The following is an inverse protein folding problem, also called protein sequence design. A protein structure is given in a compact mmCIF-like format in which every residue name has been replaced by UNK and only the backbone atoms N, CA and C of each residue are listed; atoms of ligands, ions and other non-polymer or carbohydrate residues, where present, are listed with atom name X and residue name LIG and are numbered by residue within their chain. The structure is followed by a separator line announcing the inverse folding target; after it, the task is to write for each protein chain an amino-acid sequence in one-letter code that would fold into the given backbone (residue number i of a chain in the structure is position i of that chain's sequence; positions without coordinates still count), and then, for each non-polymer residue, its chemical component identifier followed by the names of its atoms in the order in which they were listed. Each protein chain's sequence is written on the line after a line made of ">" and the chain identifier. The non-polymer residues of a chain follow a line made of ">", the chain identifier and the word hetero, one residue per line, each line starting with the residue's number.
data_IF_321032898346
#
_entry.id   IF_321032898346
#
_cell.length_a   1.000
_cell.length_b   1.000
_cell.length_c   1.000
_cell.angle_alpha   90.00
_cell.angle_beta   90.00
_cell.angle_gamma   90.00
#
_symmetry.space_group_name_H-M   'P 1'
#
loop_
_entity.id
_entity.type
_entity.pdbx_description
1 polymer ?
#
# COMPACT_ATOMS: atom_id res chain seq x y z
N UNK A 1 -1.16 10.80 -56.28
CA UNK A 1 -0.03 10.95 -54.91
C UNK A 1 -0.46 10.80 -53.48
N UNK A 2 -1.12 9.78 -52.85
CA UNK A 2 -1.90 10.56 -51.40
C UNK A 2 -1.17 10.51 -50.72
N UNK A 3 -0.22 11.70 -50.08
CA UNK A 3 0.77 11.99 -49.02
C UNK A 3 0.26 12.08 -47.50
N UNK A 4 -0.90 12.18 -47.78
CA UNK A 4 -2.13 12.63 -46.19
C UNK A 4 -1.93 11.49 -45.63
N UNK A 5 -2.05 9.80 -45.95
CA UNK A 5 -2.43 8.80 -45.38
C UNK A 5 -0.78 8.38 -44.84
N UNK A 6 -0.01 8.46 -45.52
CA UNK A 6 1.50 8.06 -44.94
C UNK A 6 1.75 8.82 -43.92
N UNK A 7 1.38 10.20 -43.69
CA UNK A 7 2.07 11.18 -42.56
C UNK A 7 0.88 10.36 -41.21
N UNK A 8 -0.32 10.90 -41.62
CA UNK A 8 -1.20 10.09 -40.08
C UNK A 8 -0.68 8.59 -40.15
N UNK A 9 -0.69 7.67 -40.75
CA UNK A 9 0.02 6.49 -40.45
C UNK A 9 1.45 6.32 -39.16
N UNK A 10 2.64 7.21 -40.06
CA UNK A 10 3.75 7.33 -39.18
C UNK A 10 3.72 8.02 -37.69
N UNK A 11 2.85 8.99 -37.71
CA UNK A 11 2.33 9.67 -36.21
C UNK A 11 1.47 9.01 -35.42
N UNK A 12 0.56 8.58 -36.03
CA UNK A 12 -0.17 6.92 -35.06
C UNK A 12 0.69 5.86 -34.73
N UNK A 13 1.69 5.56 -35.74
CA UNK A 13 2.82 4.62 -35.34
C UNK A 13 3.73 4.90 -34.22
N UNK A 14 4.51 6.33 -34.22
CA UNK A 14 5.34 6.70 -33.47
C UNK A 14 4.32 7.01 -32.23
N UNK A 15 3.19 7.69 -31.86
CA UNK A 15 2.34 7.70 -30.62
C UNK A 15 2.32 6.52 -29.93
N UNK A 16 1.84 5.41 -30.38
CA UNK A 16 1.70 3.76 -30.08
C UNK A 16 2.52 3.45 -29.45
N UNK A 17 4.11 3.20 -30.37
CA UNK A 17 5.60 3.10 -29.47
C UNK A 17 5.77 3.85 -28.58
N UNK A 18 5.72 5.13 -28.04
CA UNK A 18 6.20 6.02 -27.10
C UNK A 18 5.17 5.91 -26.07
N UNK A 19 3.61 5.59 -26.31
CA UNK A 19 2.44 4.67 -25.06
C UNK A 19 3.29 2.99 -24.51
N UNK A 20 3.89 2.87 -25.66
CA UNK A 20 4.01 1.42 -25.32
C UNK A 20 5.08 1.58 -24.36
N UNK A 21 6.21 2.18 -24.82
CA UNK A 21 7.71 2.46 -24.09
C UNK A 21 7.31 2.81 -22.35
N UNK A 22 6.37 3.91 -22.62
CA UNK A 22 5.93 4.83 -21.42
C UNK A 22 5.26 3.62 -20.07
N UNK A 23 4.29 2.46 -20.51
CA UNK A 23 3.43 1.62 -19.98
C UNK A 23 4.60 0.52 -19.91
N UNK A 24 5.33 0.05 -20.35
CA UNK A 24 6.87 -0.95 -19.91
C UNK A 24 7.78 0.11 -19.14
N UNK A 25 8.29 0.83 -18.95
CA UNK A 25 8.54 1.48 -17.90
C UNK A 25 7.90 1.65 -16.18
N UNK A 26 6.41 1.84 -16.40
CA UNK A 26 5.82 2.02 -15.17
C UNK A 26 5.47 0.63 -14.26
N UNK A 27 5.66 -0.51 -15.16
CA UNK A 27 5.76 -1.59 -14.49
C UNK A 27 6.60 -2.49 -14.16
N UNK A 28 7.85 -2.33 -14.91
CA UNK A 28 9.03 -2.12 -15.02
C UNK A 28 9.81 -1.99 -13.06
N UNK A 29 9.05 -0.84 -13.02
CA UNK A 29 9.46 0.53 -11.43
C UNK A 29 7.97 -0.49 -10.74
N UNK A 30 7.31 -0.87 -10.81
CA UNK A 30 6.21 -1.52 -9.89
C UNK A 30 6.55 -2.89 -9.29
N UNK A 31 7.31 -3.65 -10.70
CA UNK A 31 7.86 -4.65 -10.04
C UNK A 31 9.12 -4.58 -9.42
N UNK A 32 10.19 -3.64 -9.78
CA UNK A 32 10.96 -3.55 -9.07
C UNK A 32 11.26 -3.03 -7.80
N UNK A 33 10.70 -2.03 -7.76
CA UNK A 33 9.99 -1.62 -6.14
C UNK A 33 9.54 -2.32 -5.43
N UNK A 34 8.22 -3.54 -5.70
CA UNK A 34 7.69 -4.66 -5.50
C UNK A 34 8.67 -5.35 -4.55
N UNK A 35 10.00 -5.88 -5.79
CA UNK A 35 10.54 -6.86 -5.28
C UNK A 35 11.74 -6.26 -4.62
N UNK A 36 11.85 -5.23 -4.16
CA UNK A 36 12.88 -4.39 -3.53
C UNK A 36 12.28 -4.13 -2.41
N UNK A 37 10.76 -4.13 -1.91
CA UNK A 37 9.74 -3.97 -0.61
C UNK A 37 9.64 -5.23 -0.23
N UNK A 38 9.54 -6.55 -0.80
CA UNK A 38 9.35 -8.22 -0.61
C UNK A 38 10.66 -8.24 0.60
N UNK A 39 12.07 -8.08 -0.27
CA UNK A 39 13.05 -8.38 0.16
C UNK A 39 13.70 -7.67 1.73
N UNK A 40 13.22 -6.64 1.14
CA UNK A 40 13.12 -5.98 2.97
C UNK A 40 12.35 -6.24 3.76
N UNK A 41 11.70 -6.46 3.66
CA UNK A 41 10.10 -6.75 4.62
C UNK A 41 10.43 -8.29 5.42
N UNK A 42 10.57 -9.08 3.93
CA UNK A 42 11.20 -10.62 4.58
C UNK A 42 12.25 -10.61 5.40
N UNK A 43 13.59 -9.62 5.24
CA UNK A 43 14.52 -9.38 5.79
C UNK A 43 14.09 -9.06 7.77
N UNK A 44 13.38 -7.51 7.80
CA UNK A 44 12.67 -7.68 8.78
C UNK A 44 12.10 -8.61 9.69
N UNK A 45 10.90 -9.82 9.24
CA UNK A 45 10.56 -10.54 9.36
C UNK A 45 10.99 -11.81 10.03
N UNK A 46 12.50 -12.35 9.13
CA UNK A 46 13.18 -13.06 9.74
C UNK A 46 13.78 -12.66 11.04
N UNK A 47 14.38 -11.59 11.05
CA UNK A 47 14.70 -10.52 12.31
C UNK A 47 13.51 -11.07 13.20
N UNK A 48 12.86 -10.51 13.28
CA UNK A 48 11.73 -10.28 14.28
C UNK A 48 10.99 -11.43 14.81
N UNK A 49 11.23 -12.65 13.64
CA UNK A 49 10.57 -14.07 14.06
C UNK A 49 11.61 -15.35 14.98
N UNK A 50 13.20 -14.65 14.76
CA UNK A 50 14.07 -15.56 14.89
C UNK A 50 14.21 -15.91 16.74
N UNK A 51 13.66 -14.72 17.21
CA UNK A 51 13.97 -15.23 19.20
C UNK A 51 12.79 -15.12 19.31
N UNK A 52 12.27 -15.87 20.32
CA UNK A 52 11.01 -15.33 21.37
C UNK A 52 10.56 -14.10 21.76
N UNK A 53 11.69 -13.59 22.30
CA UNK A 53 11.72 -12.30 22.75
C UNK A 53 11.56 -11.26 22.12
N UNK A 54 12.52 -11.36 21.16
CA UNK A 54 12.16 -10.54 19.74
C UNK A 54 10.52 -10.53 19.41
N UNK A 55 10.21 -11.82 19.42
CA UNK A 55 8.67 -11.72 19.11
C UNK A 55 7.72 -11.48 20.10
N UNK A 56 7.60 -11.26 20.70
CA UNK A 56 7.05 -10.46 21.89
C UNK A 56 6.99 -8.95 21.98
N UNK A 57 8.29 -8.45 21.65
CA UNK A 57 8.55 -7.17 21.96
C UNK A 57 8.46 -6.27 20.72
N UNK A 58 8.40 -6.77 19.50
CA UNK A 58 8.57 -6.15 18.54
C UNK A 58 7.30 -6.84 16.98
N UNK A 59 6.31 -7.43 17.82
CA UNK A 59 4.95 -7.84 17.76
C UNK A 59 4.28 -7.08 16.81
N UNK A 60 3.93 -5.44 16.98
CA UNK A 60 3.55 -4.97 16.26
C UNK A 60 4.88 -4.36 14.33
N UNK A 61 5.45 -4.23 14.79
CA UNK A 61 6.32 -4.16 13.70
C UNK A 61 6.88 -5.38 12.78
N UNK A 62 6.54 -6.87 13.43
CA UNK A 62 6.31 -7.71 12.92
C UNK A 62 5.34 -7.81 11.94
N UNK A 63 4.27 -7.30 12.54
CA UNK A 63 2.71 -6.85 12.01
C UNK A 63 2.79 -5.69 10.62
N UNK A 64 3.82 -4.83 10.67
CA UNK A 64 3.88 -4.17 10.25
C UNK A 64 4.88 -4.41 8.70
N UNK A 65 5.53 -5.29 8.77
CA UNK A 65 6.18 -5.94 7.72
C UNK A 65 5.56 -7.43 7.35
N UNK A 66 4.39 -8.08 7.74
CA UNK A 66 3.57 -8.49 6.90
C UNK A 66 2.84 -7.33 5.99
N UNK A 67 2.22 -6.38 6.36
CA UNK A 67 1.87 -5.64 5.46
C UNK A 67 2.48 -4.76 4.88
N UNK A 68 3.63 -4.31 4.88
CA UNK A 68 4.58 -4.06 3.50
C UNK A 68 5.31 -5.15 2.66
N UNK A 69 5.48 -6.47 3.04
CA UNK A 69 5.33 -7.27 2.58
C UNK A 69 4.24 -7.52 1.17
N UNK A 70 3.25 -7.74 1.48
CA UNK A 70 1.90 -7.79 1.13
C UNK A 70 1.59 -7.01 0.13
N UNK A 71 2.06 -5.53 0.05
CA UNK A 71 2.47 -4.71 -0.38
C UNK A 71 3.14 -4.36 -1.45
N UNK A 72 4.50 -4.87 -1.36
CA UNK A 72 5.67 -5.39 -1.93
C UNK A 72 5.00 -5.95 -3.25
N UNK A 73 4.77 -7.71 -2.65
CA UNK A 73 3.65 -8.20 -3.62
C UNK A 73 3.44 -8.28 -4.40
N UNK A 74 1.80 -6.83 -4.10
CA UNK A 74 0.80 -6.46 -4.76
C UNK A 74 1.35 -5.62 -5.87
N UNK A 75 2.66 -5.01 -5.83
CA UNK A 75 3.24 -4.12 -6.88
C UNK A 75 3.80 -5.28 -7.86
N UNK A 76 4.15 -6.19 -7.62
CA UNK A 76 4.82 -7.46 -8.33
C UNK A 76 4.36 -7.74 -8.87
N UNK A 77 3.28 -8.20 -8.27
CA UNK A 77 1.99 -9.17 -9.29
C UNK A 77 1.13 -7.95 -10.44
N UNK A 78 1.12 -7.05 -9.66
CA UNK A 78 1.07 -5.85 -11.09
C UNK A 78 1.77 -5.44 -12.07
N UNK A 79 2.88 -5.86 -11.65
CA UNK A 79 3.74 -5.35 -12.66
C UNK A 79 4.03 -6.55 -13.68
N UNK A 80 4.09 -7.54 -13.60
CA UNK A 80 4.17 -9.17 -13.70
C UNK A 80 3.10 -9.23 -14.68
N UNK A 81 1.87 -9.33 -13.90
CA UNK A 81 0.38 -9.64 -14.77
C UNK A 81 0.34 -8.56 -15.99
N UNK A 82 0.22 -7.42 -15.68
CA UNK A 82 0.13 -6.38 -16.49
C UNK A 82 1.46 -6.57 -18.06
N UNK A 83 2.62 -7.03 -17.46
CA UNK A 83 3.47 -6.53 -18.57
C UNK A 83 3.82 -8.01 -19.18
N UNK A 84 2.68 -9.44 -19.06
CA UNK A 84 2.48 -10.27 -19.40
C UNK A 84 1.12 -9.59 -20.64
N UNK A 85 0.54 -9.46 -20.21
CA UNK A 85 -1.27 -9.15 -21.26
C UNK A 85 -0.54 -7.70 -21.97
N UNK A 86 0.43 -7.16 -21.99
CA UNK A 86 1.34 -6.14 -22.66
C UNK A 86 1.86 -7.37 -23.82
N UNK A 87 3.14 -8.22 -23.83
CA UNK A 87 3.70 -8.66 -24.73
C UNK A 87 2.42 -9.69 -25.27
N UNK A 88 1.64 -10.48 -24.72
CA UNK A 88 0.33 -11.05 -25.58
C UNK A 88 -0.49 -10.10 -26.46
N UNK A 89 -0.31 -8.93 -26.80
CA UNK A 89 -1.36 -8.18 -27.46
C UNK A 89 -2.74 -7.92 -26.61
N UNK A 90 -3.20 -8.73 -25.54
CA UNK A 90 -4.40 -8.70 -24.62
C UNK A 90 -4.72 -7.29 -23.92
N UNK A 91 -3.60 -6.56 -23.74
CA UNK A 91 -3.71 -5.62 -22.86
C UNK A 91 -4.74 -4.74 -23.40
N UNK A 92 -5.17 -4.27 -24.39
CA UNK A 92 -6.33 -3.46 -25.05
C UNK A 92 -7.71 -4.65 -25.14
N UNK A 93 -6.99 -5.39 -24.22
CA UNK A 93 -8.99 -5.70 -24.88
C UNK A 93 -10.02 -5.53 -23.55
N UNK A 94 -11.03 -4.77 -23.81
CA UNK A 94 -12.59 -4.85 -23.07
C UNK A 94 -12.45 -5.62 -21.49
N UNK A 95 -12.50 -5.28 -20.26
CA UNK A 95 -12.90 -5.72 -19.25
C UNK A 95 -13.90 -4.54 -18.31
N UNK A 96 -14.62 -5.77 -17.74
CA UNK A 96 -15.39 -4.84 -16.59
C UNK A 96 -14.52 -4.57 -15.25
N UNK A 97 -15.19 -3.75 -14.46
CA UNK A 97 -14.76 -2.76 -12.98
C UNK A 97 -14.67 -4.40 -12.14
N UNK A 98 -15.70 -5.29 -12.10
CA UNK A 98 -16.36 -6.43 -11.21
C UNK A 98 -14.97 -7.42 -11.51
N UNK A 99 -14.90 -7.23 -12.84
CA UNK A 99 -13.64 -8.50 -13.02
C UNK A 99 -12.33 -7.96 -12.98
N UNK A 100 -12.25 -6.53 -13.20
CA UNK A 100 -10.83 -6.31 -12.67
C UNK A 100 -11.09 -6.47 -11.24
N UNK A 101 -11.89 -6.19 -10.11
CA UNK A 101 -12.06 -5.74 -8.52
C UNK A 101 -11.79 -7.61 -8.57
N UNK A 102 -12.73 -8.42 -9.00
CA UNK A 102 -12.59 -10.10 -8.38
C UNK A 102 -11.67 -10.92 -9.27
N UNK A 103 -11.39 -10.91 -10.46
CA UNK A 103 -10.59 -11.89 -10.86
C UNK A 103 -8.78 -11.61 -11.03
N UNK A 104 -8.72 -10.32 -10.54
CA UNK A 104 -7.22 -9.85 -10.42
C UNK A 104 -6.79 -9.76 -8.74
N UNK A 105 -5.80 -10.86 -8.33
CA UNK A 105 -5.27 -10.72 -7.39
C UNK A 105 -4.63 -9.72 -6.98
N UNK A 106 -3.69 -9.07 -7.46
CA UNK A 106 -3.05 -7.62 -6.90
C UNK A 106 -4.04 -6.59 -7.02
N UNK A 107 -5.24 -6.36 -7.51
CA UNK A 107 -6.26 -5.09 -6.66
C UNK A 107 -6.52 -5.66 -5.25
N UNK A 108 -6.86 -6.73 -4.73
CA UNK A 108 -7.80 -6.40 -3.87
C UNK A 108 -6.39 -6.79 -2.46
N UNK A 109 -5.24 -6.98 -3.09
CA UNK A 109 -4.45 -7.13 -2.22
C UNK A 109 -3.64 -6.17 -2.10
N UNK A 110 -3.73 -4.77 -3.22
CA UNK A 110 -3.56 -3.23 -3.23
C UNK A 110 -4.01 -2.83 -2.22
N UNK A 111 -5.16 -3.15 -1.96
CA UNK A 111 -6.61 -2.24 -1.20
C UNK A 111 -5.90 -2.94 0.31
N UNK A 112 -5.99 -3.98 0.52
CA UNK A 112 -5.40 -4.74 1.81
C UNK A 112 -3.78 -4.08 2.37
N UNK A 113 -3.26 -4.17 1.50
CA UNK A 113 -1.72 -3.97 2.33
C UNK A 113 -0.93 -2.14 1.47
N UNK A 114 -2.31 -1.53 0.96
CA UNK A 114 -2.58 0.28 1.36
C UNK A 114 -2.91 0.30 3.02
N UNK A 115 -3.81 -0.05 3.11
CA UNK A 115 -4.58 0.01 4.63
C UNK A 115 -3.99 -0.52 5.56
N UNK A 116 -3.67 -1.42 5.89
CA UNK A 116 -2.70 -2.24 6.99
C UNK A 116 -1.53 -1.69 7.47
N UNK A 117 -0.47 -1.11 6.56
CA UNK A 117 0.65 -0.60 7.19
C UNK A 117 -0.04 1.14 7.77
N UNK A 118 -0.63 1.73 6.55
CA UNK A 118 -1.10 2.95 6.93
C UNK A 118 -1.69 3.04 8.96
N UNK A 119 -2.50 1.98 8.98
CA UNK A 119 -3.21 1.87 10.39
C UNK A 119 -2.03 1.82 11.25
N UNK A 120 -1.49 0.30 11.16
CA UNK A 120 -0.44 0.20 12.09
C UNK A 120 0.69 1.17 12.42
N UNK A 121 1.07 2.50 11.46
CA UNK A 121 1.72 3.13 11.87
C UNK A 121 1.05 4.40 12.58
N UNK A 122 -0.01 4.52 12.37
CA UNK A 122 -1.10 5.42 13.22
C UNK A 122 -0.41 4.87 14.73
N UNK A 123 -1.38 2.95 15.11
CA UNK A 123 -1.28 2.79 16.50
C UNK A 123 0.21 2.49 17.20
N UNK A 124 0.89 2.13 16.09
CA UNK A 124 2.92 2.49 16.71
C UNK A 124 2.88 4.02 16.65
N UNK A 125 2.58 4.45 16.36
CA UNK A 125 2.84 6.46 16.87
C UNK A 125 2.33 6.38 17.91
N UNK A 126 0.89 6.00 17.94
CA UNK A 126 0.29 6.48 19.08
C UNK A 126 0.67 5.68 20.35
N UNK A 127 1.35 4.74 20.53
CA UNK A 127 1.84 3.49 21.16
C UNK A 127 3.03 4.63 21.73
N UNK A 128 3.44 4.85 21.26
CA UNK A 128 4.84 5.97 21.39
C UNK A 128 4.72 6.84 22.22
N UNK A 129 3.39 7.89 22.03
CA UNK A 129 2.85 8.69 22.30
C UNK A 129 2.63 8.70 24.13
N UNK A 130 1.93 7.82 24.07
CA UNK A 130 1.48 6.71 25.76
C UNK A 130 2.94 6.31 26.23
N UNK A 131 3.92 5.54 25.34
CA UNK A 131 4.64 5.31 26.36
C UNK A 131 5.90 6.52 27.10
N UNK A 132 5.78 7.48 26.52
CA UNK A 132 6.56 8.54 26.63
C UNK A 132 5.93 9.57 27.64
N UNK A 133 4.42 9.72 28.06
CA UNK A 133 3.66 10.46 28.56
C UNK A 133 3.04 9.58 29.82
N UNK A 134 3.03 8.13 30.01
CA UNK A 134 2.86 7.57 31.10
C UNK A 134 3.60 6.10 31.20
N UNK A 135 5.01 6.54 31.67
CA UNK A 135 6.16 5.70 32.06
C UNK A 135 5.83 4.80 33.07
N UNK A 136 5.01 5.59 34.16
CA UNK A 136 4.97 4.80 35.64
C UNK A 136 3.37 3.84 35.66
N UNK A 137 2.69 4.17 34.80
CA UNK A 137 1.38 3.16 34.49
C UNK A 137 1.95 1.75 33.58
N UNK A 138 3.01 2.02 32.42
CA UNK A 138 2.95 0.94 32.00
C UNK A 138 3.93 -0.36 31.73
N UNK A 139 2.69 -0.73 32.84
CA UNK A 139 2.91 -2.27 33.10
C UNK A 139 2.89 -3.59 32.05
N UNK A 140 4.09 -3.89 32.18
CA UNK A 140 4.68 -5.39 30.92
C UNK A 140 3.04 -6.16 29.86
N UNK A 141 2.41 -6.74 31.39
CA UNK A 141 1.75 -7.51 30.28
C UNK A 141 0.20 -6.96 29.82
N UNK A 142 -0.29 -5.65 30.55
CA UNK A 142 -1.49 -4.85 29.54
C UNK A 142 -0.85 -4.38 28.34
N UNK A 143 0.88 -4.47 28.37
CA UNK A 143 1.59 -3.88 26.42
C UNK A 143 1.09 -4.87 25.78
N UNK A 144 1.37 -6.41 26.28
CA UNK A 144 0.61 -7.18 25.44
C UNK A 144 -0.23 -7.26 24.59
N UNK A 145 -1.78 -7.19 25.62
CA UNK A 145 -2.55 -7.40 25.51
C UNK A 145 -3.14 -6.10 24.26
N UNK A 146 -2.64 -4.93 24.31
CA UNK A 146 -2.91 -3.51 23.65
C UNK A 146 -2.44 -3.66 22.50
N UNK A 147 -0.85 -4.42 22.17
CA UNK A 147 -0.31 -4.45 20.74
C UNK A 147 -1.00 -5.18 19.96
N UNK A 148 -2.26 -6.63 20.92
CA UNK A 148 -3.15 -7.51 20.49
C UNK A 148 -3.75 -6.84 19.67
N UNK A 149 -4.49 -5.91 20.33
CA UNK A 149 -5.99 -5.03 20.20
C UNK A 149 -5.44 -4.21 19.12
N UNK A 150 -4.63 -3.51 19.25
CA UNK A 150 -4.18 -2.79 18.07
C UNK A 150 -4.11 -3.03 16.63
N UNK A 151 -3.53 -4.90 16.52
CA UNK A 151 -3.82 -5.46 15.61
C UNK A 151 -4.82 -5.73 14.98
N UNK A 152 -5.39 -6.60 15.91
CA UNK A 152 -7.18 -6.66 15.52
C UNK A 152 -7.62 -5.44 15.25
N UNK A 153 -7.54 -4.30 15.79
CA UNK A 153 -8.64 -3.37 15.41
C UNK A 153 -8.44 -3.33 13.76
N UNK A 154 -6.88 -2.99 13.24
CA UNK A 154 -6.34 -2.82 11.90
C UNK A 154 -7.30 -4.10 10.83
N UNK A 155 -6.82 -5.55 11.31
CA UNK A 155 -7.42 -6.33 10.96
C UNK A 155 -9.08 -5.92 10.19
N UNK A 156 -10.05 -5.53 11.45
CA UNK A 156 -10.98 -4.82 11.52
C UNK A 156 -11.31 -3.81 11.05
N UNK A 157 -10.86 -2.93 10.96
CA UNK A 157 -11.15 -1.39 10.34
C UNK A 157 -10.80 -1.74 8.47
N UNK A 158 -9.44 -2.62 8.50
CA UNK A 158 -9.36 -3.11 6.64
C UNK A 158 -10.57 -3.68 6.24
N UNK A 159 -10.98 -4.61 7.04
CA UNK A 159 -11.95 -6.11 6.30
C UNK A 159 -13.38 -4.88 6.53
N UNK A 160 -13.74 -3.85 6.96
CA UNK A 160 -14.95 -2.95 6.83
C UNK A 160 -14.53 -1.93 5.57
N UNK A 161 -13.42 -1.41 5.73
CA UNK A 161 -13.23 -0.64 4.17
C UNK A 161 -13.10 -1.48 2.97
N UNK A 162 -13.02 -3.22 2.67
CA UNK A 162 -13.00 -3.99 1.95
C UNK A 162 -14.21 -3.70 1.95
N UNK A 163 -15.44 -4.38 2.87
CA UNK A 163 -16.68 -4.51 2.89
C UNK A 163 -17.13 -3.30 1.64
N UNK A 164 -16.87 -2.34 1.94
CA UNK A 164 -17.51 -0.98 1.66
C UNK A 164 -16.77 -1.11 0.06
N UNK A 165 -15.95 -1.63 -0.41
CA UNK A 165 -15.28 -1.58 -1.97
C UNK A 165 -16.20 -2.32 -2.67
N UNK A 166 -16.25 -3.61 -1.58
CA UNK A 166 -16.88 -4.62 -2.46
C UNK A 166 -18.22 -3.51 -2.70
N UNK A 167 -19.45 -3.85 -1.71
CA UNK A 167 -20.52 -3.24 -1.69
C UNK A 167 -20.34 -1.76 -2.96
N UNK A 168 -19.79 -1.36 -2.79
CA UNK A 168 -19.70 -0.34 -4.08
C UNK A 168 -19.64 -0.75 -5.38
N UNK A 169 -18.93 -1.69 -5.44
CA UNK A 169 -18.49 -2.14 -6.94
C UNK A 169 -19.64 -2.82 -7.20
N UNK A 170 -20.82 -3.57 -6.14
CA UNK A 170 -21.96 -4.24 -6.54
C UNK A 170 -22.90 -2.81 -7.17
N UNK A 171 -23.07 -2.04 -6.45
CA UNK A 171 -23.98 -1.16 -6.80
C UNK A 171 -23.94 -0.12 -7.79
N UNK A 172 -22.25 -0.18 -7.84
CA UNK A 172 -21.85 1.01 -9.16
C UNK A 172 -22.22 0.21 -10.62
N UNK A 173 -22.50 0.82 -11.74
CA UNK A 173 -22.97 0.17 -12.98
C UNK A 173 -21.37 -0.36 -13.71
N UNK A 174 -21.90 -1.27 -14.02
CA UNK A 174 -20.97 -2.18 -14.63
C UNK A 174 -20.15 -0.97 -15.78
N UNK A 175 -19.11 -1.01 -15.44
CA UNK A 175 -17.97 -0.03 -16.46
C UNK A 175 -17.09 -0.55 -17.16
N UNK A 176 -17.52 -0.61 -18.45
CA UNK A 176 -16.72 -1.16 -19.26
C UNK A 176 -15.27 -0.83 -19.56
N UNK A 177 -13.96 -0.80 -19.69
CA UNK A 177 -12.67 -0.25 -19.32
C UNK A 177 -12.54 -0.75 -20.85
N UNK A 178 -11.76 -0.29 -21.55
CA UNK A 178 -11.09 -0.48 -22.71
C UNK A 178 -10.06 -1.11 -22.83
N UNK A 179 -9.33 -0.96 -21.81
CA UNK A 179 -7.66 -1.15 -21.15
C UNK A 179 -7.89 -2.37 -19.89
N UNK A 180 -6.76 -3.68 -19.71
CA UNK A 180 -7.11 -4.23 -18.28
C UNK A 180 -5.83 -3.63 -17.78
N UNK A 181 -5.61 -1.83 -17.47
CA UNK A 181 -5.43 -1.32 -16.68
C UNK A 181 -6.29 -1.58 -15.29
N UNK A 182 -6.27 -2.73 -15.01
CA UNK A 182 -7.52 -2.50 -13.55
C UNK A 182 -6.54 -1.96 -12.37
N UNK A 183 -6.69 -0.87 -12.05
CA UNK A 183 -6.28 -0.47 -10.89
C UNK A 183 -7.14 0.07 -9.87
N UNK A 184 -7.11 0.23 -8.30
CA UNK A 184 -7.90 0.20 -7.48
C UNK A 184 -9.21 1.53 -7.86
N UNK A 185 -9.03 2.39 -8.46
CA UNK A 185 -10.07 3.76 -8.73
C UNK A 185 -10.34 3.00 -9.63
N UNK A 186 -10.24 2.96 -10.64
CA UNK A 186 -10.78 1.62 -12.08
C UNK A 186 -12.26 0.77 -11.37
N UNK A 187 -11.27 0.18 -10.63
CA UNK A 187 -12.17 -0.87 -9.68
C UNK A 187 -13.63 -0.72 -8.50
N UNK A 188 -13.20 0.26 -7.76
CA UNK A 188 -13.73 0.69 -7.08
C UNK A 188 -14.54 2.00 -7.26
N UNK A 189 -14.24 2.61 -8.20
CA UNK A 189 -14.77 3.97 -8.49
C UNK A 189 -14.33 5.10 -7.65
N UNK A 190 -14.13 6.21 -8.22
CA UNK A 190 -13.29 7.35 -8.20
C UNK A 190 -13.78 7.60 -6.68
N UNK A 191 -14.45 7.81 -6.45
CA UNK A 191 -15.03 8.44 -4.47
C UNK A 191 -14.50 7.44 -3.78
N UNK A 192 -14.72 6.32 -3.89
CA UNK A 192 -13.85 5.19 -2.96
C UNK A 192 -11.81 5.23 -3.20
N UNK A 193 -11.52 5.36 -4.33
CA UNK A 193 -10.51 5.53 -4.26
C UNK A 193 -9.52 6.94 -4.08
N UNK A 194 -9.96 7.80 -3.92
CA UNK A 194 -9.80 9.35 -3.68
C UNK A 194 -9.95 9.23 -2.11
N UNK A 195 -10.78 8.88 -1.11
CA UNK A 195 -10.52 8.79 -0.30
C UNK A 195 -9.84 7.88 0.56
N UNK A 196 -9.90 6.60 -0.15
CA UNK A 196 -9.10 5.45 0.63
C UNK A 196 -7.30 6.12 0.47
N UNK A 197 -7.54 6.81 -1.05
CA UNK A 197 -5.58 6.94 -0.99
C UNK A 197 -5.64 8.53 -0.27
N UNK A 198 -6.48 9.67 -0.07
CA UNK A 198 -6.09 10.43 0.86
C UNK A 198 -5.95 9.55 1.82
N UNK A 199 -6.64 8.98 2.77
CA UNK A 199 -6.79 8.52 4.32
C UNK A 199 -5.61 8.26 4.69
N UNK A 200 -4.88 7.09 3.60
CA UNK A 200 -3.71 6.77 3.96
C UNK A 200 -2.29 7.48 3.75
N UNK A 201 -2.57 9.12 2.46
CA UNK A 201 -1.59 9.99 2.99
C UNK A 201 -1.31 10.82 4.38
N UNK A 202 -2.71 11.30 4.82
CA UNK A 202 -3.01 11.61 6.02
C UNK A 202 -2.79 11.13 6.88
N UNK A 203 -2.44 9.84 7.03
CA UNK A 203 -2.47 8.63 8.17
C UNK A 203 -0.68 8.67 8.29
N UNK A 204 -0.04 8.98 7.04
CA UNK A 204 1.45 9.09 6.98
C UNK A 204 1.88 10.39 7.19
N UNK A 205 1.11 11.48 7.23
CA UNK A 205 1.88 13.34 7.19
C UNK A 205 1.44 12.94 8.75
N UNK A 206 0.72 12.61 9.49
CA UNK A 206 -0.17 12.53 10.94
C UNK A 206 0.90 11.85 11.94
N UNK A 207 1.31 10.20 11.90
CA UNK A 207 2.61 9.52 11.64
C UNK A 207 3.74 10.45 11.66
N UNK A 208 4.42 10.99 10.82
CA UNK A 208 5.56 11.74 10.67
C UNK A 208 5.87 13.01 11.14
N UNK A 209 4.79 13.49 11.40
CA UNK A 209 3.93 14.71 12.40
C UNK A 209 4.89 14.70 13.50
N UNK A 210 4.16 13.62 14.22
CA UNK A 210 3.67 13.04 15.33
C UNK A 210 5.10 12.69 15.83
N UNK A 211 5.81 11.60 15.36
CA UNK A 211 7.22 10.91 15.58
C UNK A 211 8.04 11.99 15.36
N UNK A 212 8.10 13.01 14.24
CA UNK A 212 9.13 14.24 14.82
C UNK A 212 8.98 14.60 15.79
N UNK A 213 7.87 15.15 16.15
CA UNK A 213 7.81 16.52 17.75
C UNK A 213 8.44 15.72 18.66
N UNK A 214 8.03 14.49 18.77
CA UNK A 214 8.40 13.68 19.91
C UNK A 214 10.08 13.71 19.43
N UNK A 215 10.57 12.95 18.79
CA UNK A 215 11.94 12.93 18.55
C UNK A 215 12.79 14.17 19.06
N UNK A 216 12.45 15.34 18.49
CA UNK A 216 12.77 16.91 18.76
C UNK A 216 12.60 17.31 20.00
N UNK A 217 11.18 16.53 20.86
CA UNK A 217 11.01 16.64 22.31
C UNK A 217 12.05 15.90 23.11
N UNK A 218 12.24 15.01 22.71
CA UNK A 218 13.08 14.13 23.30
C UNK A 218 14.74 14.20 23.21
N UNK A 219 15.48 14.96 21.88
CA UNK A 219 16.20 15.43 21.88
C UNK A 219 16.76 16.65 22.79
N UNK A 220 15.54 17.33 23.07
CA UNK A 220 15.92 18.47 23.80
C UNK A 220 15.99 18.18 25.20
N UNK A 221 15.13 17.41 25.55
CA UNK A 221 15.44 17.07 27.29
C UNK A 221 16.91 16.30 26.93
N UNK A 222 17.16 15.58 26.51
CA UNK A 222 18.51 15.08 26.34
C UNK A 222 19.75 16.06 26.52
N UNK A 223 19.62 17.08 26.03
CA UNK A 223 20.28 18.07 25.08
C UNK A 223 20.89 19.02 27.19
N UNK A 224 19.66 19.24 27.75
CA UNK A 224 19.48 20.45 28.86
C UNK A 224 19.87 19.40 30.15
N UNK A 225 19.27 17.99 29.98
CA UNK A 225 19.85 17.25 31.13
C UNK A 225 21.58 16.66 31.06
N UNK A 226 22.35 17.07 30.03
CA UNK A 226 23.61 16.93 30.42
C UNK A 226 24.19 18.08 30.44
N UNK A 227 23.53 19.44 30.43
CA UNK A 227 23.81 20.52 31.26
C UNK A 227 23.70 20.61 32.61
N UNK A 228 22.90 20.21 33.10
CA UNK A 228 22.64 20.84 34.57
C UNK A 228 23.34 19.56 35.87
#
# INVERSE_FOLDING_TARGET
>A
MNFDGDLVTQTEAGITQAFEVELQIRFLIYFALGAVTCISSSICLIVFLSTNELRKKYVMFSALSVGDFLNGLSFVLAGAFRGVALFQGVYSSKTTNTECLLQTPWNFLMIIAGQVPALLHIFVAFDRVIALQFVTVYRKELLIFQKKTYIALTILLTSFFITIAVVLNFFDRVHVLNDRLCSVMNSTGIYYGTIHYSLISIAYICCFTVLWNLFRTTNKNRVNANRS
#
